data_IF_739345542245
#
_entry.id   IF_739345542245
#
_cell.length_a   1.000
_cell.length_b   1.000
_cell.length_c   1.000
_cell.angle_alpha   90.00
_cell.angle_beta   90.00
_cell.angle_gamma   90.00
#
_symmetry.space_group_name_H-M   'P 1'
#
loop_
_entity.id
_entity.type
_entity.pdbx_description
1 polymer ?
#
# COMPACT_ATOMS: atom_id res chain seq x y z
N UNK A 1 -14.73 -4.07 -6.99
CA UNK A 1 -13.80 -3.84 -6.89
C UNK A 1 -12.53 -4.70 -6.82
N UNK A 2 -11.10 -4.43 -7.20
CA UNK A 2 -10.32 -6.01 -7.38
C UNK A 2 -9.20 -5.73 -7.04
N UNK A 3 -8.09 -6.45 -5.80
CA UNK A 3 -6.54 -6.12 -6.03
C UNK A 3 -6.14 -7.12 -7.53
N UNK A 4 -5.26 -5.99 -8.10
CA UNK A 4 -4.28 -6.74 -9.42
C UNK A 4 -3.41 -6.92 -9.03
N UNK A 5 -2.85 -8.04 -8.71
CA UNK A 5 -1.79 -8.82 -8.23
C UNK A 5 -0.73 -8.72 -9.62
N UNK A 6 0.41 -8.82 -9.59
CA UNK A 6 1.51 -8.60 -10.78
C UNK A 6 1.77 -10.17 -11.42
N UNK A 7 1.32 -11.19 -10.77
CA UNK A 7 1.14 -12.24 -10.89
C UNK A 7 -0.34 -12.92 -12.02
N UNK A 8 -1.40 -12.12 -11.32
CA UNK A 8 -2.47 -12.11 -12.05
C UNK A 8 -2.52 -11.29 -13.33
N UNK A 9 -2.15 -9.93 -13.36
CA UNK A 9 -1.63 -9.25 -14.86
C UNK A 9 -0.93 -10.03 -15.97
N UNK A 10 0.11 -10.60 -15.11
CA UNK A 10 0.96 -11.17 -16.26
C UNK A 10 0.57 -12.52 -16.97
N UNK A 11 0.23 -12.74 -16.29
CA UNK A 11 -1.00 -14.24 -16.41
C UNK A 11 -2.17 -14.32 -17.44
N UNK A 12 -2.17 -13.10 -17.70
CA UNK A 12 -3.49 -12.42 -18.29
C UNK A 12 -5.19 -12.40 -17.58
N UNK A 13 -5.26 -12.76 -16.12
CA UNK A 13 -6.21 -13.14 -15.08
C UNK A 13 -7.69 -11.81 -15.40
N UNK A 14 -7.07 -10.85 -15.43
CA UNK A 14 -7.91 -9.78 -15.62
C UNK A 14 -8.15 -9.16 -17.20
N UNK A 15 -8.38 -10.16 -18.40
CA UNK A 15 -8.56 -9.59 -19.31
C UNK A 15 -9.91 -9.72 -19.80
N UNK A 16 -10.52 -8.80 -20.47
CA UNK A 16 -12.13 -8.93 -20.61
C UNK A 16 -12.86 -7.93 -19.31
N UNK A 17 -12.05 -7.69 -18.47
CA UNK A 17 -12.65 -6.66 -17.52
C UNK A 17 -12.55 -5.08 -18.00
N UNK A 18 -13.66 -4.65 -17.80
CA UNK A 18 -13.74 -3.03 -18.36
C UNK A 18 -13.64 -2.21 -17.26
N UNK A 19 -12.07 -2.10 -16.70
CA UNK A 19 -11.49 -1.17 -15.43
C UNK A 19 -11.57 0.19 -15.66
N UNK A 20 -12.03 0.82 -15.25
CA UNK A 20 -12.57 2.35 -15.75
C UNK A 20 -11.26 3.32 -14.99
N UNK A 21 -10.93 3.07 -13.57
CA UNK A 21 -9.76 3.70 -12.34
C UNK A 21 -9.12 2.55 -11.99
N UNK A 22 -7.51 2.48 -12.04
CA UNK A 22 -6.53 1.76 -11.43
C UNK A 22 -5.58 2.78 -10.22
N UNK A 23 -5.72 1.98 -9.52
CA UNK A 23 -4.59 2.75 -8.54
C UNK A 23 -3.17 1.94 -8.13
N UNK A 24 -2.26 2.68 -8.26
CA UNK A 24 -1.00 2.58 -7.85
C UNK A 24 -0.68 3.01 -6.45
N UNK A 25 -0.24 1.79 -5.56
CA UNK A 25 -0.08 2.02 -4.37
C UNK A 25 1.31 2.17 -3.85
N UNK A 26 2.31 1.41 -4.25
CA UNK A 26 3.85 1.69 -4.02
C UNK A 26 4.32 0.32 -4.97
N UNK A 27 5.89 0.53 -4.35
CA UNK A 27 6.70 -0.36 -5.42
C UNK A 27 7.68 -0.90 -4.55
N UNK A 28 7.70 -1.77 -3.96
CA UNK A 28 9.48 -2.23 -3.14
C UNK A 28 9.20 -4.06 -3.36
N UNK A 29 10.52 -4.17 -3.10
CA UNK A 29 10.98 -5.57 -3.67
C UNK A 29 10.17 -6.55 -2.79
N UNK A 30 9.37 -7.24 -3.95
CA UNK A 30 8.14 -8.48 -3.88
C UNK A 30 8.49 -9.43 -4.97
N UNK A 31 7.94 -10.63 -4.89
CA UNK A 31 8.16 -11.33 -6.08
C UNK A 31 9.09 -11.90 -6.81
N UNK A 32 10.43 -11.58 -6.33
CA UNK A 32 11.68 -11.92 -7.12
C UNK A 32 11.53 -13.62 -7.78
N UNK A 33 11.19 -14.29 -6.60
CA UNK A 33 11.07 -15.68 -7.31
C UNK A 33 10.29 -15.64 -8.53
N UNK A 34 8.94 -15.08 -8.66
CA UNK A 34 8.82 -15.08 -9.80
C UNK A 34 9.06 -14.35 -11.58
N UNK A 35 9.19 -13.00 -10.50
CA UNK A 35 9.58 -11.94 -11.70
C UNK A 35 10.71 -12.16 -11.96
N UNK A 36 11.93 -12.91 -11.52
CA UNK A 36 13.20 -12.74 -11.47
C UNK A 36 14.11 -11.15 -11.88
N UNK A 37 13.46 -10.30 -11.92
CA UNK A 37 13.91 -8.57 -11.29
C UNK A 37 13.34 -7.90 -11.41
N UNK A 38 13.29 -6.76 -10.62
CA UNK A 38 12.40 -6.06 -10.27
C UNK A 38 12.07 -4.67 -11.76
N UNK A 39 12.61 -5.26 -12.53
CA UNK A 39 12.40 -4.79 -13.97
C UNK A 39 11.27 -5.47 -14.47
N UNK A 40 11.26 -6.50 -14.22
CA UNK A 40 10.28 -7.55 -14.61
C UNK A 40 9.01 -7.28 -13.73
N UNK A 41 9.03 -7.18 -12.49
CA UNK A 41 8.01 -7.37 -11.63
C UNK A 41 7.24 -5.69 -11.47
N UNK A 42 8.10 -4.49 -12.31
CA UNK A 42 7.58 -3.27 -12.39
C UNK A 42 6.82 -3.69 -13.84
N UNK A 43 6.91 -4.27 -14.77
CA UNK A 43 6.36 -4.55 -16.39
C UNK A 43 5.28 -4.61 -16.20
N UNK A 44 5.15 -6.02 -15.24
CA UNK A 44 3.82 -6.71 -14.98
C UNK A 44 2.76 -6.21 -14.21
N UNK A 45 2.91 -4.98 -13.05
CA UNK A 45 2.12 -4.39 -12.86
C UNK A 45 1.37 -3.32 -13.56
N UNK A 46 2.66 -2.92 -14.49
CA UNK A 46 2.24 -1.97 -15.44
C UNK A 46 1.33 -2.03 -16.49
N UNK A 47 1.13 -3.37 -16.46
CA UNK A 47 0.17 -4.11 -17.66
C UNK A 47 -1.45 -3.45 -17.31
N UNK A 48 -1.67 -3.11 -16.05
CA UNK A 48 -3.08 -2.66 -15.61
C UNK A 48 -3.24 -1.53 -16.53
N UNK A 49 -2.80 -0.42 -16.86
CA UNK A 49 -2.23 1.13 -16.79
C UNK A 49 -2.25 0.36 -18.31
N UNK A 50 -1.08 -0.03 -18.89
CA UNK A 50 -1.39 -0.26 -20.58
C UNK A 50 -1.93 -1.04 -21.30
N UNK A 51 -2.71 -1.79 -20.53
CA UNK A 51 -3.95 -2.97 -21.56
C UNK A 51 -5.24 -3.20 -20.90
N UNK A 52 -5.35 -2.67 -19.76
CA UNK A 52 -6.84 -3.12 -19.09
C UNK A 52 -7.20 -2.10 -18.82
N UNK A 53 -7.15 -1.23 -17.87
CA UNK A 53 -7.30 0.27 -18.43
C UNK A 53 -8.54 0.54 -19.28
N UNK A 54 -9.42 1.08 -19.42
CA UNK A 54 -10.44 1.76 -20.75
C UNK A 54 -9.82 2.71 -21.09
N UNK A 55 -9.61 3.35 -22.35
CA UNK A 55 -9.41 4.08 -22.75
C UNK A 55 -9.90 5.74 -21.88
N UNK A 56 -9.32 6.53 -21.60
CA UNK A 56 -9.64 7.84 -21.21
C UNK A 56 -10.36 7.16 -19.62
N UNK A 57 -9.54 6.28 -18.84
CA UNK A 57 -9.54 5.99 -17.78
C UNK A 57 -8.81 6.99 -16.60
N UNK A 58 -9.02 6.12 -15.61
CA UNK A 58 -8.16 6.94 -14.56
C UNK A 58 -6.89 6.28 -13.52
N UNK A 59 -6.25 6.72 -13.45
CA UNK A 59 -4.93 6.40 -12.81
C UNK A 59 -4.70 7.10 -11.27
N UNK A 60 -4.75 6.48 -9.88
CA UNK A 60 -4.46 7.43 -8.59
C UNK A 60 -3.19 6.92 -8.20
N UNK A 61 -2.41 7.74 -8.05
CA UNK A 61 -1.20 7.69 -7.19
C UNK A 61 -0.57 8.41 -6.73
N UNK A 62 0.26 8.18 -5.87
CA UNK A 62 1.36 9.42 -5.31
C UNK A 62 2.42 10.12 -6.11
N UNK A 63 2.26 11.18 -6.66
CA UNK A 63 3.15 11.54 -7.34
C UNK A 63 5.16 11.63 -7.01
N UNK A 64 5.22 11.52 -5.68
CA UNK A 64 6.60 10.87 -5.25
C UNK A 64 7.12 9.94 -5.41
N UNK A 65 6.26 9.30 -5.96
CA UNK A 65 6.82 7.53 -6.31
C UNK A 65 8.06 7.78 -7.25
N UNK A 66 9.04 6.82 -6.99
CA UNK A 66 9.93 6.50 -8.20
C UNK A 66 9.38 6.40 -9.62
N UNK A 67 8.57 5.62 -9.47
CA UNK A 67 7.89 4.78 -10.57
C UNK A 67 6.77 5.81 -11.45
N UNK A 68 6.45 6.98 -10.81
CA UNK A 68 5.65 8.32 -11.26
C UNK A 68 5.71 8.72 -12.46
N UNK A 69 7.34 9.17 -12.96
CA UNK A 69 7.63 9.55 -14.27
C UNK A 69 7.21 8.26 -15.61
N UNK A 70 7.64 6.83 -14.97
CA UNK A 70 6.89 5.79 -15.99
C UNK A 70 5.42 5.86 -16.15
N UNK A 71 4.28 5.63 -14.72
CA UNK A 71 3.16 6.01 -14.89
C UNK A 71 2.50 7.50 -16.17
N UNK A 72 3.56 8.28 -16.13
CA UNK A 72 2.93 9.55 -16.74
C UNK A 72 3.22 9.20 -17.70
N UNK A 73 4.32 8.61 -17.96
CA UNK A 73 4.64 8.07 -20.15
C UNK A 73 3.52 7.24 -20.49
N UNK A 74 2.89 6.21 -19.61
CA UNK A 74 1.70 5.40 -19.65
C UNK A 74 0.79 6.13 -20.07
N UNK A 75 0.46 7.17 -18.91
CA UNK A 75 -0.74 8.10 -19.17
C UNK A 75 -1.30 8.51 -20.19
N UNK A 76 -0.13 9.45 -20.70
CA UNK A 76 0.26 10.08 -22.06
C UNK A 76 -0.29 9.14 -23.75
N UNK A 77 0.63 7.93 -23.31
CA UNK A 77 0.43 6.99 -24.46
C UNK A 77 -0.80 6.29 -24.67
N UNK A 78 -1.79 6.35 -23.60
CA UNK A 78 -2.89 5.77 -23.52
C UNK A 78 -4.34 6.28 -23.23
N UNK A 79 -3.94 8.01 -23.42
CA UNK A 79 -5.13 8.96 -23.03
C UNK A 79 -5.47 8.83 -21.39
N UNK A 80 -5.06 8.10 -20.65
CA UNK A 80 -4.91 8.15 -19.19
C UNK A 80 -5.34 9.50 -17.97
N UNK A 81 -6.40 9.62 -17.54
CA UNK A 81 -6.14 11.07 -16.52
C UNK A 81 -5.52 10.63 -15.82
N UNK A 82 -4.00 11.20 -14.97
CA UNK A 82 -3.91 10.96 -13.57
C UNK A 82 -4.49 11.87 -12.40
N UNK A 83 -5.10 11.57 -11.62
CA UNK A 83 -5.18 12.12 -10.10
C UNK A 83 -4.75 11.72 -8.73
N UNK A 84 -3.23 12.87 -8.92
CA UNK A 84 -2.35 12.47 -7.27
C UNK A 84 -2.85 12.70 -6.60
N UNK A 85 -2.73 12.24 -5.11
CA UNK A 85 -3.47 12.12 -3.61
C UNK A 85 -2.87 13.19 -3.15
N UNK A 86 -1.52 13.60 -3.48
CA UNK A 86 -0.71 14.51 -2.54
C UNK A 86 -1.41 16.65 -2.61
N UNK A 87 -2.36 16.14 -3.53
CA UNK A 87 -3.25 17.22 -3.45
C UNK A 87 -4.72 17.66 -2.62
N UNK A 88 -4.62 16.16 -2.12
CA UNK A 88 -5.97 15.82 -1.12
C UNK A 88 -5.75 15.98 0.30
N UNK A 89 -6.43 16.95 0.90
CA UNK A 89 -6.20 17.26 2.07
C UNK A 89 -7.14 16.56 2.88
N UNK A 90 -7.18 16.00 3.97
CA UNK A 90 -8.46 14.79 4.85
C UNK A 90 -8.13 16.29 6.40
N UNK A 91 -9.36 17.06 5.94
CA UNK A 91 -9.73 17.71 6.97
C UNK A 91 -9.12 16.93 8.45
N UNK A 92 -8.65 17.73 9.50
CA UNK A 92 -8.15 17.32 10.73
C UNK A 92 -9.75 16.64 11.56
N UNK A 93 -10.88 17.24 11.71
CA UNK A 93 -12.06 16.85 12.34
C UNK A 93 -12.46 15.64 12.02
N UNK A 94 -12.24 15.09 10.28
CA UNK A 94 -12.82 13.76 9.88
C UNK A 94 -11.70 12.97 9.69
N UNK A 95 -10.35 13.10 9.74
CA UNK A 95 -8.99 11.95 10.30
C UNK A 95 -9.24 11.30 11.24
N UNK A 96 -9.85 9.74 10.57
CA UNK A 96 -9.80 8.67 11.29
C UNK A 96 -8.49 8.19 11.91
N UNK A 97 -8.27 7.60 13.15
CA UNK A 97 -7.38 7.59 13.76
C UNK A 97 -6.35 6.32 13.50
N UNK A 98 -5.83 6.33 12.36
CA UNK A 98 -5.15 5.62 11.55
C UNK A 98 -3.47 5.80 12.16
N UNK A 99 -2.48 4.52 12.47
CA UNK A 99 -1.21 4.83 12.55
C UNK A 99 -0.71 4.24 11.33
N UNK A 100 0.87 5.54 11.23
CA UNK A 100 1.56 5.51 9.86
C UNK A 100 0.95 6.10 9.04
N UNK A 101 1.92 6.90 8.01
CA UNK A 101 1.65 8.09 6.85
C UNK A 101 0.95 7.11 6.16
N UNK A 102 2.02 6.13 5.88
CA UNK A 102 1.01 5.10 4.42
C UNK A 102 -0.35 5.10 4.70
N UNK A 103 -1.04 4.60 6.26
CA UNK A 103 -2.34 4.44 6.09
C UNK A 103 -2.73 5.48 5.66
N UNK A 104 -2.29 6.86 5.75
CA UNK A 104 -3.03 7.90 5.69
C UNK A 104 -2.68 8.42 3.72
N UNK A 105 -1.95 7.75 3.23
CA UNK A 105 -1.51 7.83 1.34
C UNK A 105 -2.76 6.95 1.11
N UNK A 106 -3.07 5.45 1.90
CA UNK A 106 -3.91 4.51 1.29
C UNK A 106 -5.48 5.42 1.95
N UNK A 107 -5.94 5.47 2.75
CA UNK A 107 -7.03 6.64 2.34
C UNK A 107 -7.04 7.22 1.81
N UNK A 108 -6.59 8.47 1.52
CA UNK A 108 -6.15 9.34 0.29
C UNK A 108 -6.46 8.91 -0.98
N UNK A 109 -5.87 7.71 -1.42
CA UNK A 109 -6.27 7.03 -2.91
C UNK A 109 -7.72 6.16 -2.76
N UNK A 110 -8.34 5.76 -1.34
CA UNK A 110 -10.00 5.35 -1.33
C UNK A 110 -10.32 6.58 -1.76
N UNK A 111 -10.55 7.66 -1.01
CA UNK A 111 -11.13 8.57 -0.82
C UNK A 111 -11.16 9.73 -2.61
N UNK A 112 -10.19 9.59 -3.18
CA UNK A 112 -9.99 9.46 -4.53
C UNK A 112 -10.87 8.49 -5.28
N UNK A 113 -10.83 7.38 -5.21
CA UNK A 113 -11.09 6.26 -6.01
C UNK A 113 -12.81 6.62 -5.54
N UNK A 114 -12.86 6.82 -4.74
CA UNK A 114 -15.02 6.89 -4.08
C UNK A 114 -15.18 8.34 -4.71
N UNK A 115 -14.09 9.27 -4.97
CA UNK A 115 -14.94 10.82 -5.85
C UNK A 115 -15.15 10.08 -7.08
N UNK A 116 -13.95 9.68 -8.07
CA UNK A 116 -14.31 8.71 -9.41
C UNK A 116 -15.71 8.45 -9.19
N UNK A 117 -15.63 7.06 -8.59
CA UNK A 117 -17.64 6.68 -8.76
C UNK A 117 -18.25 7.64 -8.40
N UNK A 118 -18.41 8.85 -8.36
CA UNK A 118 -19.11 9.85 -8.50
C UNK A 118 -20.15 9.78 -7.04
N UNK A 119 -19.31 9.43 -6.02
CA UNK A 119 -19.67 9.80 -5.00
C UNK A 119 -19.32 10.77 -3.99
N UNK A 120 -19.98 12.07 -3.57
CA UNK A 120 -19.48 14.03 -3.52
C UNK A 120 -18.04 13.12 -2.25
N UNK A 121 -17.38 14.50 -2.63
CA UNK A 121 -16.37 14.35 -1.11
C UNK A 121 -17.00 14.90 0.11
N UNK A 122 -17.65 15.71 0.22
CA UNK A 122 -18.29 16.02 1.39
C UNK A 122 -19.07 14.58 2.10
N UNK A 123 -19.56 13.59 1.59
CA UNK A 123 -20.44 12.47 1.70
C UNK A 123 -19.13 11.74 2.19
N UNK A 124 -18.39 11.25 1.47
CA UNK A 124 -16.85 10.64 1.91
C UNK A 124 -16.60 11.70 3.26
N UNK A 125 -16.16 12.38 3.51
CA UNK A 125 -15.22 13.12 4.50
C UNK A 125 -16.40 12.93 6.16
N UNK A 126 -18.13 12.91 5.49
CA UNK A 126 -18.78 12.95 7.04
C UNK A 126 -18.84 11.51 7.29
N UNK A 127 -18.54 10.13 6.83
CA UNK A 127 -18.28 9.30 7.03
C UNK A 127 -17.29 8.48 7.29
N UNK A 128 -15.94 9.58 7.24
CA UNK A 128 -14.37 9.24 7.41
C UNK A 128 -14.32 8.64 9.67
N UNK A 129 -15.46 9.17 9.54
CA UNK A 129 -15.13 8.92 11.42
C UNK A 129 -15.71 7.52 11.78
N UNK A 130 -16.03 6.86 11.07
CA UNK A 130 -16.47 5.32 11.20
C UNK A 130 -16.08 4.56 10.38
N UNK A 131 -14.55 4.66 9.65
CA UNK A 131 -13.67 3.90 9.52
C UNK A 131 -12.58 3.68 10.61
N UNK A 132 -12.77 1.83 10.14
CA UNK A 132 -11.96 1.32 11.71
C UNK A 132 -10.47 0.81 10.99
N UNK A 133 -9.80 0.58 11.71
CA UNK A 133 -8.46 -0.17 11.03
C UNK A 133 -8.76 -1.65 10.79
N UNK A 134 -8.33 -1.99 9.25
CA UNK A 134 -8.07 -3.27 8.31
C UNK A 134 -7.47 -4.24 9.72
N UNK A 135 -8.11 -5.71 9.86
CA UNK A 135 -7.98 -6.30 10.62
C UNK A 135 -6.20 -7.18 9.78
N UNK A 136 -5.29 -7.09 10.67
CA UNK A 136 -3.78 -7.59 10.26
C UNK A 136 -3.35 -6.27 9.72
N UNK A 137 -3.64 -5.05 9.63
CA UNK A 137 -3.15 -3.89 8.92
C UNK A 137 -3.24 -3.01 10.21
N UNK A 138 -1.61 -3.30 10.93
CA UNK A 138 -1.42 -2.24 11.95
C UNK A 138 -2.47 -2.25 13.30
N UNK A 139 -3.42 -3.50 13.09
CA UNK A 139 -4.16 -3.60 13.83
C UNK A 139 -4.02 -3.53 15.56
N UNK A 140 -4.40 -2.70 16.30
CA UNK A 140 -4.34 -3.10 17.92
C UNK A 140 -4.95 -3.92 18.11
N UNK A 141 -4.82 -4.79 18.85
CA UNK A 141 -5.34 -5.95 18.89
C UNK A 141 -5.95 -5.89 20.71
N UNK A 142 -4.94 -5.36 21.59
CA UNK A 142 -4.60 -5.77 22.80
C UNK A 142 -3.81 -4.82 23.36
N UNK A 143 -4.56 -3.86 24.77
CA UNK A 143 -3.98 -3.02 25.63
C UNK A 143 -3.93 -3.68 26.78
N UNK A 144 -2.97 -4.22 27.46
CA UNK A 144 -2.88 -4.97 28.27
C UNK A 144 -3.04 -3.29 29.97
N UNK A 145 -3.25 -3.37 31.32
CA UNK A 145 -3.05 -3.12 32.22
C UNK A 145 -1.91 -2.07 32.50
N UNK A 146 -0.41 -2.88 32.20
CA UNK A 146 0.83 -2.39 32.45
C UNK A 146 0.63 -1.14 30.98
N UNK A 147 -0.03 -1.40 30.00
CA UNK A 147 -0.07 -0.18 28.80
C UNK A 147 0.51 -0.97 27.96
N UNK A 148 1.05 -1.87 27.95
CA UNK A 148 1.80 -2.72 26.87
C UNK A 148 0.64 -2.88 25.26
N UNK A 149 1.31 -2.90 24.35
CA UNK A 149 0.42 -2.88 23.10
C UNK A 149 0.20 -4.02 22.50
N UNK A 150 -0.30 -4.83 21.93
CA UNK A 150 -0.03 -5.32 20.82
C UNK A 150 -1.03 -5.18 19.18
N UNK A 151 0.04 -4.93 18.65
CA UNK A 151 -0.19 -5.11 16.99
C UNK A 151 -0.29 -6.33 16.32
N UNK A 152 -1.18 -6.32 15.44
CA UNK A 152 -0.55 -7.65 14.30
C UNK A 152 -0.97 -6.51 12.81
N UNK A 153 0.71 -7.28 12.12
CA UNK A 153 0.41 -6.28 10.45
C UNK A 153 1.14 -7.72 10.15
N UNK A 154 0.76 -7.42 8.44
CA UNK A 154 0.61 -8.63 7.42
C UNK A 154 2.11 -8.36 6.71
N UNK A 155 3.07 -7.05 7.45
CA UNK A 155 4.45 -6.95 6.85
C UNK A 155 5.23 -8.30 6.48
N UNK A 156 5.85 -8.55 5.28
CA UNK A 156 6.22 -9.66 4.89
C UNK A 156 7.57 -9.40 3.55
N UNK A 157 7.47 -8.38 3.55
CA UNK A 157 9.04 -7.34 2.94
C UNK A 157 9.47 -6.69 4.30
N UNK A 158 10.94 -6.27 3.83
CA UNK A 158 11.74 -5.77 4.42
C UNK A 158 11.53 -4.34 3.95
N UNK A 159 11.10 -3.64 3.43
CA UNK A 159 10.21 -2.15 3.23
C UNK A 159 8.88 -1.84 4.10
N UNK A 160 8.18 -3.10 3.99
CA UNK A 160 6.69 -3.20 4.76
C UNK A 160 7.35 -3.29 6.29
N UNK A 161 8.03 -4.42 6.96
CA UNK A 161 8.29 -4.34 7.78
C UNK A 161 9.08 -3.14 8.49
N UNK A 162 10.02 -2.30 7.55
CA UNK A 162 10.70 -1.22 8.07
C UNK A 162 9.42 0.17 8.41
N UNK A 163 8.31 0.23 7.03
CA UNK A 163 7.49 1.35 7.35
C UNK A 163 6.99 0.92 8.66
N UNK A 164 6.03 -0.09 9.04
CA UNK A 164 5.43 -0.45 9.85
C UNK A 164 6.41 -0.25 11.47
N UNK A 165 7.37 -0.63 11.40
CA UNK A 165 8.08 -0.09 12.88
C UNK A 165 8.22 1.17 12.83
N UNK A 166 8.42 1.45 11.73
CA UNK A 166 8.85 3.64 12.14
C UNK A 166 8.23 3.81 12.43
N UNK A 167 6.58 3.43 11.55
CA UNK A 167 5.22 4.49 12.52
C UNK A 167 5.28 3.68 13.75
N UNK A 168 5.26 2.40 14.38
CA UNK A 168 4.93 2.27 15.54
C UNK A 168 5.74 2.97 16.46
N UNK A 169 7.42 3.24 16.17
CA UNK A 169 8.30 4.42 16.90
C UNK A 169 8.40 5.94 16.87
N UNK A 170 7.74 5.94 15.91
CA UNK A 170 7.46 7.71 15.74
C UNK A 170 5.97 8.18 16.26
N UNK A 171 5.50 6.94 16.64
CA UNK A 171 3.73 7.12 17.43
C UNK A 171 4.19 6.88 18.95
N UNK A 172 4.80 5.78 19.13
CA UNK A 172 4.76 5.81 20.79
C UNK A 172 5.94 5.83 21.33
N UNK A 173 6.92 6.14 20.16
CA UNK A 173 8.70 6.02 21.11
C UNK A 173 9.23 4.89 21.96
N UNK A 174 8.29 3.84 22.33
CA UNK A 174 8.43 3.06 23.18
C UNK A 174 9.24 1.65 22.57
N UNK A 175 9.71 0.85 23.57
CA UNK A 175 10.38 -0.38 23.21
C UNK A 175 9.66 -1.51 21.91
N UNK A 176 10.20 -1.72 21.59
CA UNK A 176 9.41 -2.91 20.63
C UNK A 176 10.09 -4.23 20.34
N UNK A 177 9.23 -5.25 20.92
CA UNK A 177 9.46 -6.35 21.22
C UNK A 177 9.10 -6.85 19.66
N UNK A 178 9.67 -7.72 18.87
CA UNK A 178 9.04 -8.43 17.48
C UNK A 178 8.64 -9.38 17.18
N UNK A 179 7.97 -10.14 17.10
CA UNK A 179 7.71 -11.79 16.66
C UNK A 179 7.64 -11.66 15.07
N UNK A 180 8.12 -12.42 14.32
CA UNK A 180 7.90 -12.53 12.58
C UNK A 180 8.86 -13.48 12.36
N UNK A 181 8.07 -14.01 10.86
CA UNK A 181 9.02 -15.40 10.45
C UNK A 181 8.43 -14.74 8.56
N UNK A 182 9.81 -15.36 7.96
CA UNK A 182 9.78 -15.76 6.48
C UNK A 182 9.44 -16.81 5.99
N UNK A 183 8.40 -17.07 4.97
CA UNK A 183 7.87 -18.29 4.57
C UNK A 183 8.84 -18.71 3.82
N UNK A 184 8.67 -20.20 4.16
CA UNK A 184 10.14 -21.49 3.84
C UNK A 184 10.14 -21.31 2.12
N UNK A 185 9.31 -21.30 1.48
CA UNK A 185 9.15 -21.34 -0.24
C UNK A 185 9.91 -19.81 -1.28
N UNK A 186 9.73 -19.03 -0.22
CA UNK A 186 9.01 -17.45 -1.12
C UNK A 186 10.71 -17.46 -0.92
N UNK A 187 11.16 -15.53 -1.60
CA UNK A 187 12.07 -14.93 -1.88
C UNK A 187 13.15 -15.22 -0.91
N UNK A 188 13.95 -15.92 -0.79
CA UNK A 188 14.75 -16.30 0.56
C UNK A 188 16.00 -15.43 0.65
N UNK A 189 15.90 -14.24 -0.09
CA UNK A 189 16.91 -13.31 -0.18
C UNK A 189 16.79 -12.03 0.66
N UNK A 190 15.45 -11.89 0.67
CA UNK A 190 14.56 -11.01 1.25
C UNK A 190 14.76 -11.34 2.80
N UNK A 191 15.15 -12.60 3.62
CA UNK A 191 15.51 -12.66 5.30
C UNK A 191 16.40 -12.13 5.71
N UNK A 192 17.80 -12.08 5.28
CA UNK A 192 18.58 -10.73 5.84
C UNK A 192 18.28 -9.69 5.96
N UNK A 193 17.82 -8.77 4.99
CA UNK A 193 16.81 -7.57 4.96
C UNK A 193 16.24 -7.54 5.80
N UNK A 194 15.11 -8.49 6.26
CA UNK A 194 13.86 -7.88 6.93
C UNK A 194 15.06 -8.19 8.41
N UNK A 195 15.47 -9.56 8.79
CA UNK A 195 16.28 -9.42 10.05
C UNK A 195 17.39 -8.29 10.62
N UNK A 196 17.39 -7.51 9.33
CA UNK A 196 18.28 -6.24 9.65
C UNK A 196 17.41 -5.02 9.94
N UNK A 197 16.11 -5.28 9.12
CA UNK A 197 15.36 -4.14 9.91
C UNK A 197 14.67 -4.03 11.12
N UNK A 198 14.43 -5.83 11.46
CA UNK A 198 14.12 -6.04 12.80
C UNK A 198 15.24 -5.60 14.07
N UNK A 199 16.40 -5.57 13.81
CA UNK A 199 17.50 -5.24 14.62
C UNK A 199 17.70 -3.85 14.42
N UNK A 200 17.31 -3.34 13.71
CA UNK A 200 16.99 -1.40 13.49
C UNK A 200 16.20 -0.93 14.44
N UNK A 201 15.14 -2.13 14.54
CA UNK A 201 13.91 -1.18 15.38
C UNK A 201 13.31 -1.87 16.72
N UNK A 202 14.01 -3.06 16.81
CA UNK A 202 13.11 -3.93 18.11
C UNK A 202 14.78 -3.98 19.09
N UNK A 203 13.88 -4.02 20.33
CA UNK A 203 14.93 -4.60 21.29
C UNK A 203 14.88 -5.98 21.42
N UNK A 204 13.96 -7.28 21.18
CA UNK A 204 13.70 -8.44 21.44
C UNK A 204 13.14 -8.90 19.93
N UNK A 205 13.48 -10.15 19.36
CA UNK A 205 13.52 -10.57 18.53
C UNK A 205 13.21 -11.91 18.36
N UNK A 206 11.82 -12.33 18.12
CA UNK A 206 11.84 -13.57 18.13
C UNK A 206 11.15 -14.50 16.34
#
# INVERSE_FOLDING_TARGET
IIEASSHGLKQGRLGGLKIKTGIFTNFSQDHLDYHKSMKEYLNSKMILFRNIIHKNGVIITDCELKEFKYIKKISKARNLRIVPINDLKIPKKNKPNLIGDFQTKNLQMAIVAANQSKVLKSNIFKKLKYIKNVNGRLELVKTFPNKVKVFIDYAHTPDALNTVLASLKKQYSDNINLVFGCGGERDRKKRKFMALTAKKFSNLIF
#
